data_IF_467961832122
#
_entry.id   IF_467961832122
#
_cell.length_a   1.000
_cell.length_b   1.000
_cell.length_c   1.000
_cell.angle_alpha   90.00
_cell.angle_beta   90.00
_cell.angle_gamma   90.00
#
_symmetry.space_group_name_H-M   'P 1'
#
loop_
_entity.id
_entity.type
_entity.pdbx_description
1 polymer ?
#
# COMPACT_ATOMS: atom_id res chain seq x y z
N UNK A 1 -21.66 8.77 -13.44
CA UNK A 1 -20.76 8.36 -12.35
C UNK A 1 -19.54 7.99 -12.07
N UNK A 2 -18.87 8.57 -10.70
CA UNK A 2 -17.56 8.49 -10.98
C UNK A 2 -17.39 7.08 -9.78
N UNK A 3 -16.29 6.70 -10.17
CA UNK A 3 -15.89 5.59 -9.61
C UNK A 3 -14.84 5.66 -8.82
N UNK A 4 -14.99 5.29 -7.36
CA UNK A 4 -13.40 5.42 -6.27
C UNK A 4 -12.68 4.49 -6.66
N UNK A 5 -11.35 4.58 -6.62
CA UNK A 5 -10.35 3.38 -6.19
C UNK A 5 -9.86 3.18 -4.97
N UNK A 6 -10.61 2.05 -4.83
CA UNK A 6 -10.79 0.96 -3.72
C UNK A 6 -8.98 0.66 -3.21
N UNK A 7 -8.61 1.23 -1.82
CA UNK A 7 -7.06 0.87 -1.79
C UNK A 7 -7.12 0.52 -0.47
N UNK A 8 -5.91 -0.67 -0.22
CA UNK A 8 -5.80 -0.48 1.20
C UNK A 8 -4.76 -0.68 1.53
N UNK A 9 -4.58 0.34 3.11
CA UNK A 9 -3.20 0.58 3.18
C UNK A 9 -2.97 -0.66 4.58
N UNK A 10 -1.87 -0.98 4.60
CA UNK A 10 -1.62 -1.60 5.79
C UNK A 10 -0.19 -0.88 6.40
N UNK A 11 0.19 -0.53 7.46
CA UNK A 11 1.41 0.04 8.43
C UNK A 11 1.49 -0.21 9.56
N UNK A 12 2.11 -0.47 10.37
CA UNK A 12 1.65 -0.49 12.03
C UNK A 12 1.76 0.79 12.30
N UNK A 13 2.31 2.13 11.72
CA UNK A 13 2.40 3.11 12.44
C UNK A 13 0.91 3.95 12.72
N UNK A 14 -0.34 4.14 13.39
CA UNK A 14 -1.47 4.37 13.26
C UNK A 14 -1.34 6.28 12.65
N UNK A 15 -0.68 6.82 13.50
CA UNK A 15 -0.51 7.94 12.47
C UNK A 15 -0.16 8.14 10.89
N UNK A 16 0.79 7.32 10.42
CA UNK A 16 0.77 7.18 9.46
C UNK A 16 -0.92 6.97 8.31
N UNK A 17 -1.45 5.86 9.24
CA UNK A 17 -2.68 5.02 8.53
C UNK A 17 -4.08 6.46 8.41
N UNK A 18 -3.84 7.22 9.92
CA UNK A 18 -4.76 8.63 9.99
C UNK A 18 -4.23 9.38 8.69
N UNK A 19 -2.92 9.79 8.62
CA UNK A 19 -2.72 10.93 7.52
C UNK A 19 -2.87 10.36 6.56
N UNK A 20 -2.66 9.16 5.91
CA UNK A 20 -3.08 9.15 4.53
C UNK A 20 -4.42 8.72 4.34
N UNK A 21 -5.10 8.13 5.52
CA UNK A 21 -6.87 7.82 4.98
C UNK A 21 -7.51 9.29 4.64
N UNK A 22 -6.70 10.16 5.92
CA UNK A 22 -7.51 11.65 5.67
C UNK A 22 -7.41 12.24 4.75
N UNK A 23 -5.89 11.87 4.01
CA UNK A 23 -5.52 13.20 2.88
C UNK A 23 -6.59 12.16 1.99
N UNK A 24 -6.25 10.95 1.47
CA UNK A 24 -7.22 10.74 0.28
C UNK A 24 -8.92 10.73 0.62
N UNK A 25 -9.37 10.57 1.56
CA UNK A 25 -10.83 10.40 1.42
C UNK A 25 -11.67 11.90 1.57
N UNK A 26 -10.06 12.73 1.49
CA UNK A 26 -10.83 14.38 1.45
C UNK A 26 -11.29 14.74 -0.28
N UNK A 27 -10.56 13.86 -1.16
CA UNK A 27 -10.64 14.22 -2.88
C UNK A 27 -12.17 13.50 -3.28
N UNK A 28 -12.43 12.44 -2.07
CA UNK A 28 -13.68 11.55 -2.84
C UNK A 28 -13.38 10.58 -3.88
N UNK A 29 -12.23 10.41 -4.78
CA UNK A 29 -11.60 9.91 -5.27
C UNK A 29 -11.56 8.04 -4.63
N UNK A 30 -11.04 7.96 -3.56
CA UNK A 30 -10.90 6.84 -2.87
C UNK A 30 -11.66 6.39 -1.81
N UNK A 31 -12.00 4.79 -2.44
CA UNK A 31 -12.58 4.48 -1.09
C UNK A 31 -11.20 3.66 -0.28
N UNK A 32 -10.79 4.13 0.76
CA UNK A 32 -9.76 3.69 1.80
C UNK A 32 -10.50 2.83 3.00
N UNK A 33 -9.29 1.77 2.96
CA UNK A 33 -8.91 0.51 3.95
C UNK A 33 -8.26 0.38 4.61
N UNK A 34 -7.91 0.49 5.80
CA UNK A 34 -6.94 0.56 6.70
C UNK A 34 -6.96 -0.40 7.77
N UNK A 35 -5.18 -1.10 7.87
CA UNK A 35 -5.20 -2.11 9.00
C UNK A 35 -3.57 -1.61 9.20
N UNK A 36 -4.01 -1.89 10.77
CA UNK A 36 -1.92 -1.28 11.65
C UNK A 36 -1.60 -3.00 11.62
N UNK A 37 -2.34 -4.33 11.27
CA UNK A 37 -2.07 -5.09 11.72
C UNK A 37 -1.86 -6.28 10.36
N UNK A 38 -1.00 -7.21 9.51
CA UNK A 38 -1.05 -7.15 8.63
C UNK A 38 -2.03 -8.96 7.98
N UNK A 39 -2.14 -9.34 9.47
CA UNK A 39 -2.55 -10.46 9.25
C UNK A 39 -4.37 -10.11 9.17
N UNK A 40 -4.57 -9.17 9.85
CA UNK A 40 -6.17 -8.37 9.80
C UNK A 40 -5.94 -8.27 8.01
N UNK A 41 -5.00 -7.34 7.71
CA UNK A 41 -5.14 -7.08 6.30
C UNK A 41 -5.41 -8.30 5.14
N UNK A 42 -4.55 -9.29 5.37
CA UNK A 42 -4.76 -10.34 4.53
C UNK A 42 -5.67 -10.80 4.51
N UNK A 43 -6.58 -11.37 6.04
CA UNK A 43 -8.03 -11.95 5.63
C UNK A 43 -8.97 -10.60 4.85
N UNK A 44 -8.59 -9.45 5.15
CA UNK A 44 -9.72 -8.72 4.23
C UNK A 44 -9.40 -8.53 2.78
N UNK A 45 -8.35 -8.39 2.57
CA UNK A 45 -7.39 -8.94 0.87
C UNK A 45 -8.65 -10.16 0.72
N UNK A 46 -8.40 -11.48 1.24
CA UNK A 46 -8.79 -12.71 1.00
C UNK A 46 -10.57 -12.25 0.32
N UNK A 47 -11.30 -11.69 1.09
CA UNK A 47 -12.41 -11.17 0.90
C UNK A 47 -13.17 -10.21 -0.19
N UNK A 48 -12.47 -9.07 -0.07
CA UNK A 48 -12.64 -8.21 -1.17
C UNK A 48 -11.70 -7.84 -1.92
N UNK A 49 -11.81 -6.86 -3.11
CA UNK A 49 -10.93 -6.56 -4.16
C UNK A 49 -10.90 -5.44 -3.94
N UNK A 50 -9.57 -5.02 -4.27
CA UNK A 50 -8.30 -3.47 -4.34
C UNK A 50 -8.14 -3.32 -5.29
N UNK A 51 -8.27 -2.00 -5.84
CA UNK A 51 -7.36 -1.71 -7.16
C UNK A 51 -5.92 -1.13 -6.38
N UNK A 52 -5.48 -1.18 -5.18
CA UNK A 52 -4.28 -1.12 -5.08
C UNK A 52 -4.25 -1.19 -3.68
N UNK A 53 -3.00 -1.63 -3.18
CA UNK A 53 -2.56 -2.21 -2.22
C UNK A 53 -1.40 -1.34 -1.48
N UNK A 54 -1.40 -0.43 -0.48
CA UNK A 54 -0.15 0.73 -0.19
C UNK A 54 0.11 -0.51 1.17
N UNK A 55 1.77 -0.86 1.19
CA UNK A 55 2.08 -1.97 1.93
C UNK A 55 3.25 -1.33 2.88
N UNK A 56 3.46 -1.26 3.89
CA UNK A 56 4.83 -1.19 4.59
C UNK A 56 5.62 -2.03 4.47
N UNK A 57 7.06 -1.93 4.51
CA UNK A 57 7.97 -3.21 4.58
C UNK A 57 8.33 -3.17 5.71
N UNK A 58 8.52 -2.73 6.75
CA UNK A 58 9.02 -2.58 8.66
C UNK A 58 8.13 -3.04 9.42
N UNK A 59 7.34 -4.15 9.54
CA UNK A 59 5.92 -4.38 10.66
C UNK A 59 6.65 -5.45 11.53
N UNK A 60 5.93 -5.34 13.10
CA UNK A 60 6.71 -5.90 13.75
C UNK A 60 5.97 -7.82 13.95
N UNK A 61 4.70 -7.80 13.39
CA UNK A 61 3.90 -8.91 13.51
C UNK A 61 4.52 -10.36 12.39
N UNK A 62 4.78 -9.39 11.11
CA UNK A 62 4.91 -9.95 9.75
C UNK A 62 5.80 -9.00 8.88
N UNK A 63 6.60 -9.31 8.40
CA UNK A 63 7.77 -8.49 7.22
C UNK A 63 6.89 -8.19 6.36
N UNK A 64 6.60 -7.05 5.39
CA UNK A 64 5.40 -6.32 4.55
C UNK A 64 6.25 -7.65 3.23
N UNK A 65 7.37 -7.85 3.18
CA UNK A 65 7.79 -8.61 2.08
C UNK A 65 7.08 -10.09 1.96
N UNK A 66 6.69 -10.23 2.91
CA UNK A 66 6.22 -11.36 3.26
C UNK A 66 4.81 -11.47 2.89
N UNK A 67 4.55 -10.28 3.21
CA UNK A 67 2.51 -9.61 2.94
C UNK A 67 2.38 -9.88 1.08
N UNK A 68 3.20 -8.72 0.87
CA UNK A 68 3.63 -8.89 -0.25
C UNK A 68 3.55 -10.01 -1.38
N UNK A 69 4.29 -11.23 -0.83
CA UNK A 69 4.27 -12.81 -1.16
C UNK A 69 2.99 -13.33 -1.34
N UNK A 70 2.12 -12.82 -0.64
CA UNK A 70 0.84 -13.86 0.12
C UNK A 70 -0.29 -12.98 -0.42
N UNK A 71 -0.29 -11.53 -1.37
CA UNK A 71 -0.88 -10.77 -2.26
C UNK A 71 -1.17 -11.55 -3.41
N UNK A 72 0.38 -11.27 -3.82
CA UNK A 72 0.57 -12.45 -5.12
C UNK A 72 0.16 -13.46 -5.41
N UNK A 73 0.41 -13.88 -4.59
CA UNK A 73 -0.05 -15.67 -4.26
C UNK A 73 -1.51 -15.51 -5.08
N UNK A 74 -2.16 -14.99 -4.45
CA UNK A 74 -4.01 -14.72 -4.55
C UNK A 74 -4.20 -13.77 -5.79
N UNK A 75 -3.28 -13.03 -6.03
CA UNK A 75 -3.44 -12.42 -7.35
C UNK A 75 -2.37 -11.74 -7.66
N UNK A 76 -2.03 -12.36 -8.70
CA UNK A 76 -0.39 -11.77 -9.39
C UNK A 76 -0.61 -10.60 -10.34
N UNK A 77 -2.12 -10.04 -10.43
CA UNK A 77 -2.19 -8.76 -11.17
C UNK A 77 -2.13 -7.57 -10.23
N UNK A 78 -2.27 -7.84 -8.64
CA UNK A 78 -2.82 -6.53 -7.84
C UNK A 78 -1.55 -5.63 -7.79
N UNK A 79 -1.91 -4.81 -7.57
CA UNK A 79 -1.16 -3.48 -8.02
C UNK A 79 -0.61 -2.94 -6.44
N UNK A 80 0.58 -2.73 -6.50
CA UNK A 80 1.06 -2.75 -4.46
C UNK A 80 2.39 -1.78 -5.04
N UNK A 81 1.91 -0.64 -4.04
CA UNK A 81 3.57 0.24 -3.68
C UNK A 81 4.19 -0.34 -2.49
N UNK A 82 4.81 -0.01 -2.37
CA UNK A 82 5.67 -0.54 -1.05
C UNK A 82 6.16 1.09 -0.44
N UNK A 83 5.84 0.90 1.07
CA UNK A 83 5.80 2.07 1.53
C UNK A 83 7.52 2.29 2.49
N UNK A 84 8.27 2.50 2.22
CA UNK A 84 10.14 2.10 2.86
C UNK A 84 10.45 3.61 3.24
N UNK A 85 10.96 2.92 4.65
CA UNK A 85 12.08 4.05 5.21
C UNK A 85 13.21 3.90 3.87
N UNK A 86 14.16 5.09 4.08
CA UNK A 86 15.62 5.32 3.65
C UNK A 86 16.36 4.64 3.74
N UNK A 87 16.38 3.17 5.13
CA UNK A 87 16.97 2.68 5.65
C UNK A 87 17.29 1.18 4.65
N UNK A 88 15.91 0.95 3.92
CA UNK A 88 16.15 -0.39 3.52
C UNK A 88 15.57 -0.57 2.03
N UNK A 89 16.68 -0.05 1.14
CA UNK A 89 16.78 -0.17 0.04
C UNK A 89 16.99 -1.43 -0.70
N UNK A 90 17.43 -2.39 0.06
CA UNK A 90 17.72 -3.86 -0.54
C UNK A 90 16.32 -4.50 -0.28
N UNK A 91 15.66 -3.66 0.52
CA UNK A 91 14.36 -4.67 0.53
C UNK A 91 13.56 -3.98 -0.37
N UNK A 92 13.52 -2.94 -0.99
CA UNK A 92 12.87 -2.10 -1.93
C UNK A 92 13.45 -2.98 -3.52
N UNK A 93 14.35 -3.72 -3.97
CA UNK A 93 14.77 -4.31 -4.90
C UNK A 93 14.46 -5.47 -4.88
N UNK A 94 14.41 -6.17 -3.36
CA UNK A 94 13.50 -7.42 -3.41
C UNK A 94 12.05 -7.40 -3.62
N UNK A 95 11.10 -6.30 -3.50
CA UNK A 95 9.87 -6.43 -3.37
C UNK A 95 9.85 -6.47 -4.56
N UNK A 96 10.54 -5.24 -5.35
CA UNK A 96 10.19 -5.26 -6.84
C UNK A 96 10.33 -6.63 -7.68
N UNK A 97 11.10 -7.37 -7.56
CA UNK A 97 11.08 -8.93 -7.72
C UNK A 97 10.29 -9.94 -7.30
N UNK A 98 9.65 -9.64 -6.59
CA UNK A 98 8.22 -9.99 -5.93
C UNK A 98 7.08 -9.63 -6.37
N UNK A 99 6.99 -8.51 -7.13
CA UNK A 99 6.12 -8.19 -8.02
C UNK A 99 5.49 -6.90 -7.31
N UNK A 100 6.31 -6.12 -6.95
CA UNK A 100 5.81 -4.66 -6.01
C UNK A 100 5.84 -3.73 -7.81
N UNK A 101 4.52 -3.08 -7.72
CA UNK A 101 4.59 -2.21 -8.59
C UNK A 101 5.45 -1.53 -8.59
N UNK A 102 5.48 -0.36 -7.67
CA UNK A 102 6.21 0.97 -7.60
C UNK A 102 6.65 0.49 -5.92
N UNK A 103 7.20 1.85 -5.09
CA UNK A 103 7.37 2.06 -3.97
C UNK A 103 7.50 3.83 -3.51
N UNK A 104 7.13 4.32 -2.71
CA UNK A 104 7.34 5.36 -1.98
C UNK A 104 8.40 5.44 -1.08
N UNK A 105 9.08 6.93 -0.55
CA UNK A 105 9.76 6.78 0.87
C UNK A 105 9.35 7.25 1.83
N UNK A 106 9.57 6.97 2.93
CA UNK A 106 9.04 7.49 4.20
C UNK A 106 10.39 8.14 4.83
N UNK A 107 10.11 9.74 5.21
CA UNK A 107 9.03 10.09 5.46
C UNK A 107 8.43 10.83 3.96
N UNK A 108 7.38 10.91 3.65
CA UNK A 108 6.78 11.25 2.15
C UNK A 108 7.44 12.77 2.16
N UNK A 109 8.02 13.13 0.83
CA UNK A 109 8.16 14.44 0.68
C UNK A 109 7.01 15.39 0.31
N UNK A 110 6.08 14.97 -0.51
CA UNK A 110 4.23 16.14 -0.23
C UNK A 110 3.58 14.68 -0.30
N UNK A 111 2.38 15.04 0.78
CA UNK A 111 1.54 14.30 0.00
C UNK A 111 1.08 14.15 -1.47
N UNK A 112 0.91 15.65 -1.94
CA UNK A 112 0.56 15.69 -3.28
C UNK A 112 1.50 14.85 -4.21
N UNK A 113 2.79 14.63 -3.75
CA UNK A 113 3.49 14.28 -4.73
C UNK A 113 2.98 12.34 -4.22
N UNK A 114 3.37 12.01 -3.27
CA UNK A 114 2.82 10.53 -2.99
C UNK A 114 1.37 10.30 -3.66
N UNK A 115 0.53 11.19 -3.63
CA UNK A 115 -0.88 10.87 -4.27
C UNK A 115 -0.58 10.75 -6.15
N UNK A 116 0.19 11.51 -6.77
CA UNK A 116 0.98 11.66 -8.24
C UNK A 116 1.27 10.28 -8.16
N UNK A 117 2.01 9.74 -7.93
CA UNK A 117 2.62 8.15 -7.32
C UNK A 117 1.46 7.17 -7.70
N UNK A 118 0.72 7.04 -7.10
CA UNK A 118 -0.16 6.13 -6.65
C UNK A 118 -0.99 6.23 -7.97
N UNK A 119 -2.03 7.72 -7.77
CA UNK A 119 -2.85 7.73 -9.86
C UNK A 119 -1.65 7.09 -10.82
N UNK A 120 -0.02 7.17 -11.16
CA UNK A 120 0.34 6.89 -12.07
C UNK A 120 0.81 5.20 -12.40
N UNK A 121 0.69 4.43 -10.69
CA UNK A 121 0.12 3.28 -10.52
C UNK A 121 -0.94 2.81 -11.07
N UNK A 122 -2.06 3.33 -10.34
CA UNK A 122 -3.44 3.07 -10.93
C UNK A 122 -4.00 3.11 -12.24
N UNK A 123 -3.08 4.34 -12.73
CA UNK A 123 -3.78 4.38 -14.58
C UNK A 123 -2.96 3.87 -15.41
N UNK A 124 -2.19 2.89 -14.88
CA UNK A 124 -1.04 1.87 -15.49
C UNK A 124 -1.33 0.70 -16.36
#
# INVERSE_FOLDING_TARGET
MNKKYSVLIVDDETEILTMLSRFLNRSGSYDVTTYSNPISALDAFSRQEFDLVLLDIMMPQMNGLEVLEKVMEKNSEQKVVMMTAYSTLDKVLKSHKEGATNYVMKPFDSLQAFERKILEVLKS
#
